data_IF_827054435672
#
_entry.id   IF_827054435672
#
_cell.length_a   1.000
_cell.length_b   1.000
_cell.length_c   1.000
_cell.angle_alpha   90.00
_cell.angle_beta   90.00
_cell.angle_gamma   90.00
#
_symmetry.space_group_name_H-M   'P 1'
#
loop_
_entity.id
_entity.type
_entity.pdbx_description
1 polymer ?
#
# COMPACT_ATOMS: atom_id res chain seq x y z
N UNK A 1 -15.31 -19.90 -0.31
CA UNK A 1 -14.23 -19.34 -0.12
C UNK A 1 -13.47 -19.51 1.07
N UNK A 2 -12.52 -20.28 1.49
CA UNK A 2 -11.74 -21.14 2.73
C UNK A 2 -11.16 -20.00 3.42
N UNK A 3 -11.38 -19.65 4.21
CA UNK A 3 -11.05 -18.77 4.60
C UNK A 3 -9.23 -18.04 5.18
N UNK A 4 -8.52 -19.41 4.54
CA UNK A 4 -6.95 -18.96 4.25
C UNK A 4 -6.91 -18.39 2.86
N UNK A 5 -7.92 -18.35 1.90
CA UNK A 5 -8.01 -17.97 0.79
C UNK A 5 -8.16 -16.54 0.64
N UNK A 6 -8.98 -15.89 1.45
CA UNK A 6 -9.50 -14.72 1.78
C UNK A 6 -8.40 -14.16 2.14
N UNK A 7 -7.57 -14.60 3.33
CA UNK A 7 -6.54 -13.99 4.17
C UNK A 7 -5.52 -13.83 2.93
N UNK A 8 -4.99 -15.06 1.81
CA UNK A 8 -4.01 -14.91 0.61
C UNK A 8 -4.93 -13.06 0.16
N UNK A 9 -5.86 -13.26 -0.49
CA UNK A 9 -6.53 -12.22 -1.33
C UNK A 9 -6.31 -11.00 -0.54
N UNK A 10 -6.65 -11.08 0.78
CA UNK A 10 -6.22 -10.04 1.12
C UNK A 10 -4.80 -9.11 1.22
N UNK A 11 -4.11 -10.10 1.46
CA UNK A 11 -2.62 -9.60 2.02
C UNK A 11 -2.03 -9.11 0.74
N UNK A 12 -2.18 -9.95 -0.57
CA UNK A 12 -2.33 -9.31 -2.31
C UNK A 12 -2.51 -8.49 -2.60
N UNK A 13 -4.05 -8.09 -2.14
CA UNK A 13 -4.68 -6.64 -3.14
C UNK A 13 -3.95 -5.81 -1.79
N UNK A 14 -3.96 -5.72 -0.43
CA UNK A 14 -3.19 -4.53 0.23
C UNK A 14 -1.81 -4.28 -0.29
N UNK A 15 -0.71 -5.17 -0.77
CA UNK A 15 0.78 -5.14 -0.73
C UNK A 15 0.84 -4.43 -2.01
N UNK A 16 -0.26 -4.86 -2.73
CA UNK A 16 -0.53 -4.42 -4.08
C UNK A 16 -0.46 -3.44 -4.48
N UNK A 17 -1.64 -2.51 -3.67
CA UNK A 17 -2.08 -1.20 -3.45
C UNK A 17 -1.08 -0.41 -2.83
N UNK A 18 -0.28 -0.87 -1.87
CA UNK A 18 0.96 0.03 -1.40
C UNK A 18 2.55 -0.22 -2.45
N UNK A 19 2.36 -1.06 -3.01
CA UNK A 19 3.11 -1.00 -4.41
C UNK A 19 3.18 0.05 -5.26
N UNK A 20 1.30 0.26 -6.05
CA UNK A 20 0.78 0.95 -6.82
C UNK A 20 0.85 2.79 -6.36
N UNK A 21 0.92 2.70 -5.12
CA UNK A 21 0.64 4.44 -4.27
C UNK A 21 2.62 4.47 -4.65
N UNK A 22 3.75 3.91 -4.22
CA UNK A 22 4.88 4.21 -4.20
C UNK A 22 5.48 3.90 -5.76
N UNK A 23 5.10 3.57 -6.48
CA UNK A 23 5.23 3.96 -8.10
C UNK A 23 4.65 5.29 -8.38
N UNK A 24 3.37 5.39 -8.04
CA UNK A 24 3.23 6.82 -8.25
C UNK A 24 3.71 7.95 -7.31
N UNK A 25 4.64 7.99 -6.35
CA UNK A 25 4.66 8.93 -5.70
C UNK A 25 6.48 8.78 -6.66
N UNK A 26 7.44 7.93 -6.89
CA UNK A 26 8.18 8.26 -7.68
C UNK A 26 7.70 9.12 -9.25
N UNK A 27 6.95 8.55 -9.54
CA UNK A 27 6.55 9.10 -10.76
C UNK A 27 6.36 10.76 -10.38
N UNK A 28 5.84 11.12 -9.53
CA UNK A 28 5.70 12.34 -9.11
C UNK A 28 7.00 12.79 -8.16
N UNK A 29 7.68 12.74 -7.70
CA UNK A 29 8.85 13.15 -7.43
C UNK A 29 9.61 13.54 -8.55
N UNK A 30 9.93 12.66 -10.20
CA UNK A 30 10.34 12.59 -11.28
C UNK A 30 9.85 13.96 -11.99
N UNK A 31 8.57 14.12 -11.67
CA UNK A 31 8.04 15.95 -12.12
C UNK A 31 8.17 16.67 -11.17
N UNK A 32 8.94 16.73 -10.05
CA UNK A 32 9.26 17.81 -9.46
C UNK A 32 8.30 18.02 -7.52
N UNK A 33 6.91 17.16 -8.17
CA UNK A 33 5.73 17.17 -7.06
C UNK A 33 6.14 16.93 -5.71
N UNK A 34 6.87 16.91 -4.87
CA UNK A 34 7.71 16.53 -4.03
C UNK A 34 6.50 15.78 -3.25
N UNK A 35 5.65 17.17 -2.78
CA UNK A 35 4.54 17.23 -1.92
C UNK A 35 2.90 15.92 -2.59
N UNK A 36 3.01 16.01 -3.16
CA UNK A 36 1.98 14.72 -4.13
C UNK A 36 2.69 13.53 -4.17
N UNK A 37 3.87 13.21 -3.98
CA UNK A 37 4.52 12.00 -3.91
C UNK A 37 4.83 12.03 -2.51
N UNK A 38 5.55 12.59 -1.26
CA UNK A 38 5.42 12.51 0.08
C UNK A 38 3.74 11.78 0.67
N UNK A 39 2.98 12.49 -0.11
CA UNK A 39 1.22 12.04 -0.02
C UNK A 39 0.77 10.47 -0.28
N UNK A 40 1.68 10.25 -1.45
CA UNK A 40 1.42 9.07 -2.18
C UNK A 40 2.50 7.99 -1.20
N UNK A 41 3.34 8.54 -1.21
CA UNK A 41 4.29 7.27 -0.02
C UNK A 41 3.41 7.38 1.59
N UNK A 42 2.89 8.02 2.13
CA UNK A 42 2.03 7.93 3.12
C UNK A 42 0.76 7.05 2.95
N UNK A 43 0.02 7.28 1.81
CA UNK A 43 -1.37 6.53 1.31
C UNK A 43 -0.54 4.93 1.50
N UNK A 44 1.05 4.76 0.88
CA UNK A 44 1.33 3.33 0.44
C UNK A 44 1.64 2.96 1.98
N UNK A 45 2.27 3.30 3.12
CA UNK A 45 2.82 3.03 4.69
C UNK A 45 1.62 2.89 5.39
N UNK A 46 0.24 3.36 5.26
CA UNK A 46 -1.11 2.87 5.49
C UNK A 46 -1.60 1.91 5.01
N UNK A 47 -1.31 1.73 3.85
CA UNK A 47 -1.68 0.45 3.10
C UNK A 47 -1.23 -1.01 3.85
N UNK A 48 0.13 -0.59 3.52
CA UNK A 48 1.19 -1.74 4.23
C UNK A 48 0.68 -1.90 5.97
N UNK A 49 0.75 -1.10 6.97
CA UNK A 49 0.59 -1.02 7.98
C UNK A 49 -0.90 -1.56 8.62
N UNK A 50 -1.46 -1.56 7.41
CA UNK A 50 -3.21 -1.81 7.72
C UNK A 50 -3.40 -3.57 7.81
N UNK A 51 -2.42 -4.37 6.73
CA UNK A 51 -1.77 -5.62 7.09
C UNK A 51 -1.36 -6.14 8.15
N UNK A 52 -0.06 -5.42 8.78
CA UNK A 52 0.28 -6.19 9.93
C UNK A 52 0.37 -5.91 11.06
N UNK A 53 -1.05 -5.03 11.28
CA UNK A 53 -1.84 -4.65 12.64
C UNK A 53 -2.97 -5.47 12.53
N UNK A 54 -3.59 -6.10 11.87
CA UNK A 54 -4.11 -6.86 11.82
C UNK A 54 -4.09 -8.34 12.16
N UNK A 55 -2.96 -8.92 11.42
CA UNK A 55 -2.77 -10.45 11.37
C UNK A 55 -2.28 -10.09 13.06
N UNK A 56 -1.65 -8.90 13.82
CA UNK A 56 -2.19 -9.50 15.37
C UNK A 56 -2.73 -9.60 16.43
N UNK A 57 -4.44 -9.23 16.00
CA UNK A 57 -5.41 -9.20 17.14
C UNK A 57 -6.01 -10.69 16.66
#
# INVERSE_FOLDING_TARGET
MEEMELIFFEIISTVGTARSAFIDAIGLAKKGDFKAAEAKINEGNEHFYKDINRTQN
#
